data_IF_278643618986
#
_entry.id   IF_278643618986
#
_cell.length_a   1.000
_cell.length_b   1.000
_cell.length_c   1.000
_cell.angle_alpha   90.00
_cell.angle_beta   90.00
_cell.angle_gamma   90.00
#
_symmetry.space_group_name_H-M   'P 1'
#
loop_
_entity.id
_entity.type
_entity.pdbx_description
1 polymer ?
#
# COMPACT_ATOMS: atom_id res chain seq x y z
N UNK A 1 -8.68 -29.73 23.06
CA UNK A 1 -7.23 -29.14 23.36
C UNK A 1 -7.40 -28.02 24.31
N UNK A 2 -6.39 -27.84 25.19
CA UNK A 2 -6.12 -27.18 26.69
C UNK A 2 -5.44 -25.85 26.05
N UNK A 3 -6.49 -24.30 25.55
CA UNK A 3 -5.50 -23.08 24.81
C UNK A 3 -4.75 -22.25 26.29
N UNK A 4 -3.98 -22.44 25.92
CA UNK A 4 -3.05 -21.31 27.28
C UNK A 4 -3.52 -19.93 27.40
N UNK A 5 -4.03 -19.73 27.72
CA UNK A 5 -4.97 -17.87 27.79
C UNK A 5 -3.51 -17.39 27.88
N UNK A 6 -3.46 -15.98 27.80
CA UNK A 6 -2.18 -15.13 28.45
C UNK A 6 -2.74 -14.88 29.77
N UNK A 7 -2.01 -14.87 30.92
CA UNK A 7 -2.16 -14.18 31.60
C UNK A 7 -2.67 -12.49 32.05
N UNK A 8 -2.47 -11.72 31.57
CA UNK A 8 -3.20 -10.60 31.07
C UNK A 8 -4.38 -9.97 30.84
N UNK A 9 -5.29 -9.23 31.62
CA UNK A 9 -6.90 -9.52 31.23
C UNK A 9 -6.87 -8.32 29.60
N UNK A 10 -6.08 -7.47 29.31
CA UNK A 10 -6.41 -7.09 28.84
C UNK A 10 -6.14 -7.70 27.12
N UNK A 11 -5.00 -8.64 27.40
CA UNK A 11 -4.20 -9.45 26.10
C UNK A 11 -5.55 -10.39 25.88
N UNK A 12 -6.12 -11.27 26.96
CA UNK A 12 -7.31 -11.82 26.87
C UNK A 12 -8.34 -11.56 26.56
N UNK A 13 -8.92 -10.23 26.25
CA UNK A 13 -9.43 -9.71 25.84
C UNK A 13 -9.55 -9.26 24.36
N UNK A 14 -8.47 -8.48 23.72
CA UNK A 14 -7.95 -8.98 22.44
C UNK A 14 -7.83 -9.91 21.76
N UNK A 15 -7.42 -10.87 22.10
CA UNK A 15 -7.10 -12.08 21.79
C UNK A 15 -8.64 -12.80 21.48
N UNK A 16 -9.45 -12.40 22.63
CA UNK A 16 -10.71 -13.47 22.01
C UNK A 16 -11.59 -12.35 21.27
N UNK A 17 -11.03 -11.09 21.04
CA UNK A 17 -11.95 -10.05 20.16
C UNK A 17 -11.24 -10.52 18.45
N UNK A 18 -10.53 -10.76 18.59
CA UNK A 18 -9.43 -11.32 17.48
C UNK A 18 -9.99 -12.75 16.65
N UNK A 19 -9.76 -13.64 18.05
CA UNK A 19 -10.19 -15.35 17.03
C UNK A 19 -11.37 -15.37 17.85
N UNK A 20 -13.05 -14.78 18.02
CA UNK A 20 -13.71 -14.78 18.11
C UNK A 20 -14.82 -13.39 18.34
N UNK A 21 -15.58 -13.73 16.91
CA UNK A 21 -15.88 -12.29 16.82
C UNK A 21 -17.10 -12.44 17.17
N UNK A 22 -17.91 -13.26 18.00
CA UNK A 22 -18.64 -13.51 18.34
C UNK A 22 -19.26 -13.33 19.74
N UNK A 23 -17.65 -12.87 20.46
CA UNK A 23 -17.88 -12.57 22.25
C UNK A 23 -18.35 -11.13 22.56
N UNK A 24 -18.57 -10.30 21.95
CA UNK A 24 -18.75 -9.22 21.98
C UNK A 24 -18.98 -8.02 20.58
N UNK A 25 -20.28 -7.18 20.95
CA UNK A 25 -20.72 -6.05 20.24
C UNK A 25 -19.85 -5.36 19.90
N UNK A 26 -18.56 -4.77 20.38
CA UNK A 26 -17.17 -4.15 19.81
C UNK A 26 -16.22 -4.74 19.19
N UNK A 27 -16.75 -6.47 19.43
CA UNK A 27 -15.60 -7.56 18.59
C UNK A 27 -16.74 -7.01 16.84
N UNK A 28 -17.37 -7.89 17.15
CA UNK A 28 -18.02 -8.03 16.23
C UNK A 28 -17.64 -6.68 15.17
N UNK A 29 -18.02 -5.29 15.62
CA UNK A 29 -17.81 -4.07 14.76
C UNK A 29 -16.55 -4.04 13.94
N UNK A 30 -15.28 -4.18 15.41
CA UNK A 30 -13.95 -3.97 14.65
C UNK A 30 -13.68 -5.45 13.09
N UNK A 31 -14.94 -6.51 13.50
CA UNK A 31 -14.72 -7.94 12.88
C UNK A 31 -15.28 -7.17 11.51
N UNK A 32 -16.16 -6.49 11.43
CA UNK A 32 -17.31 -6.32 10.26
C UNK A 32 -16.27 -4.96 9.49
N UNK A 33 -16.07 -4.26 10.28
CA UNK A 33 -15.04 -3.09 9.93
C UNK A 33 -13.71 -3.42 9.06
N UNK A 34 -12.99 -4.33 9.33
CA UNK A 34 -11.97 -5.22 8.59
C UNK A 34 -12.47 -6.06 7.46
N UNK A 35 -13.34 -6.69 7.79
CA UNK A 35 -14.19 -7.51 6.78
C UNK A 35 -14.58 -6.63 5.41
N UNK A 36 -15.06 -5.62 5.72
CA UNK A 36 -15.42 -4.40 5.07
C UNK A 36 -14.22 -3.57 4.51
N UNK A 37 -13.15 -3.36 4.81
CA UNK A 37 -12.09 -3.17 4.14
C UNK A 37 -10.75 -3.78 3.61
N UNK A 38 -11.22 -5.29 3.88
CA UNK A 38 -10.12 -6.01 2.71
C UNK A 38 -11.35 -6.16 1.73
N UNK A 39 -12.68 -6.52 1.64
CA UNK A 39 -13.48 -6.06 0.52
C UNK A 39 -13.08 -5.07 -0.33
N UNK A 40 -13.31 -3.88 0.21
CA UNK A 40 -12.74 -2.75 -0.20
C UNK A 40 -11.32 -2.65 -1.36
N UNK A 41 -10.45 -2.99 -0.28
CA UNK A 41 -8.95 -3.12 -1.27
C UNK A 41 -9.03 -3.77 -2.32
N UNK A 42 -9.79 -5.53 -1.90
CA UNK A 42 -10.21 -6.25 -3.26
C UNK A 42 -10.55 -5.79 -4.25
N UNK A 43 -11.24 -4.76 -4.42
CA UNK A 43 -12.40 -4.76 -5.57
C UNK A 43 -11.41 -3.26 -6.29
N UNK A 44 -10.60 -2.75 -5.36
CA UNK A 44 -10.15 -1.67 -5.64
C UNK A 44 -8.85 -2.01 -6.70
N UNK A 45 -7.66 -2.95 -6.14
CA UNK A 45 -7.12 -3.98 -6.97
C UNK A 45 -7.62 -4.31 -8.21
N UNK A 46 -8.85 -5.40 -8.09
CA UNK A 46 -9.70 -5.76 -9.16
C UNK A 46 -9.73 -4.67 -10.26
N UNK A 47 -10.13 -3.51 -9.75
CA UNK A 47 -10.42 -2.11 -10.92
C UNK A 47 -9.35 -2.00 -11.47
N UNK A 48 -8.29 -1.33 -10.68
CA UNK A 48 -7.13 -1.18 -11.16
C UNK A 48 -6.33 -1.86 -12.54
N UNK A 49 -6.65 -3.55 -12.22
CA UNK A 49 -6.28 -4.60 -13.10
C UNK A 49 -7.57 -4.36 -14.23
N UNK A 50 -7.98 -3.62 -14.40
CA UNK A 50 -8.88 -3.95 -15.46
C UNK A 50 -8.00 -3.12 -16.57
N UNK A 51 -8.48 -3.68 -17.89
CA UNK A 51 -7.27 -2.87 -18.84
C UNK A 51 -8.29 -1.14 -19.92
N UNK A 52 -9.25 -1.16 -19.10
CA UNK A 52 -10.46 -0.28 -19.78
C UNK A 52 -9.31 1.16 -18.69
N UNK A 53 -9.13 0.62 -17.15
CA UNK A 53 -8.76 1.59 -16.70
C UNK A 53 -7.58 2.26 -16.69
N UNK A 54 -6.63 0.99 -17.15
CA UNK A 54 -5.30 1.49 -16.99
C UNK A 54 -4.88 2.33 -18.85
N UNK A 55 -5.70 2.27 -19.47
CA UNK A 55 -5.87 2.91 -20.97
C UNK A 55 -6.47 4.46 -20.30
N UNK A 56 -6.90 4.54 -19.28
CA UNK A 56 -7.00 6.46 -19.40
C UNK A 56 -5.61 7.17 -18.55
N UNK A 57 -5.08 6.64 -17.99
CA UNK A 57 -3.81 6.68 -17.04
C UNK A 57 -2.91 6.72 -18.38
N UNK A 58 -2.70 6.50 -18.79
CA UNK A 58 -1.66 6.19 -20.19
C UNK A 58 -1.91 7.20 -20.89
N UNK A 59 -2.78 8.23 -21.18
CA UNK A 59 -2.39 9.06 -22.10
C UNK A 59 -2.18 10.46 -21.55
N UNK A 60 -1.43 10.35 -20.43
CA UNK A 60 -1.16 11.47 -19.93
C UNK A 60 0.35 11.42 -19.55
N UNK A 61 0.99 10.91 -19.60
CA UNK A 61 2.42 10.49 -19.54
C UNK A 61 3.47 10.89 -20.95
N UNK A 62 2.14 11.14 -21.92
CA UNK A 62 3.17 11.79 -23.19
C UNK A 62 2.98 13.15 -23.56
N UNK A 63 3.17 14.05 -23.37
CA UNK A 63 3.85 15.17 -24.14
C UNK A 63 3.79 16.76 -23.34
N UNK A 64 5.31 16.59 -22.70
CA UNK A 64 5.85 17.68 -22.61
C UNK A 64 7.02 17.74 -23.96
N UNK A 65 6.86 17.84 -25.20
CA UNK A 65 7.63 18.30 -26.12
C UNK A 65 7.81 19.48 -25.72
N UNK A 66 8.39 20.03 -24.88
CA UNK A 66 9.29 21.31 -25.26
C UNK A 66 9.89 20.66 -26.74
N UNK A 67 9.68 21.76 -27.75
CA UNK A 67 10.27 22.60 -28.48
C UNK A 67 9.15 23.05 -29.66
N UNK A 68 8.75 24.42 -29.24
CA UNK A 68 8.61 25.70 -30.75
C UNK A 68 10.04 25.46 -31.10
N UNK A 69 10.30 25.19 -32.69
CA UNK A 69 11.68 25.34 -33.33
C UNK A 69 12.01 23.84 -33.92
N UNK A 70 11.85 23.63 -34.84
CA UNK A 70 12.26 23.85 -36.49
C UNK A 70 13.61 23.46 -36.41
N UNK A 71 14.27 22.24 -36.82
CA UNK A 71 14.85 21.37 -37.82
C UNK A 71 15.05 20.06 -37.84
N UNK A 72 14.61 18.86 -39.11
CA UNK A 72 14.84 17.75 -39.46
C UNK A 72 16.34 17.36 -39.28
N UNK A 73 17.09 16.55 -38.88
CA UNK A 73 17.76 16.08 -38.62
C UNK A 73 18.61 15.34 -37.32
N UNK A 74 18.89 14.21 -36.92
CA UNK A 74 19.41 13.68 -35.74
C UNK A 74 19.42 12.22 -35.74
N UNK A 75 20.23 11.19 -35.65
CA UNK A 75 20.29 9.75 -35.58
C UNK A 75 19.86 9.47 -33.93
N UNK A 76 18.75 8.74 -34.05
CA UNK A 76 18.28 8.20 -32.35
C UNK A 76 18.98 6.97 -32.27
N UNK A 77 20.29 7.62 -31.30
CA UNK A 77 20.86 7.00 -30.42
C UNK A 77 20.26 6.25 -29.19
N UNK A 78 20.15 5.05 -28.99
CA UNK A 78 19.76 4.50 -27.44
C UNK A 78 20.24 4.48 -26.79
N UNK A 79 19.98 5.52 -25.98
CA UNK A 79 20.11 5.60 -24.43
C UNK A 79 19.19 6.48 -23.67
N UNK A 80 18.94 5.36 -22.61
CA UNK A 80 18.05 5.18 -21.35
C UNK A 80 16.45 5.56 -21.44
N UNK A 81 16.31 4.08 -20.59
CA UNK A 81 15.21 3.67 -20.18
C UNK A 81 14.03 5.10 -19.34
N UNK A 82 14.06 6.21 -20.13
CA UNK A 82 13.25 7.13 -19.68
C UNK A 82 11.65 6.43 -19.56
N UNK A 83 11.46 5.53 -18.41
CA UNK A 83 10.40 5.25 -17.39
C UNK A 83 9.78 6.86 -17.41
N UNK A 84 8.82 7.23 -17.74
CA UNK A 84 8.02 8.54 -17.46
C UNK A 84 7.07 8.63 -16.37
N UNK A 85 8.17 8.66 -14.96
CA UNK A 85 6.55 8.48 -14.15
C UNK A 85 6.19 9.19 -14.01
N UNK A 86 4.62 8.52 -14.16
CA UNK A 86 3.08 9.59 -14.31
C UNK A 86 3.46 10.58 -12.96
N UNK A 87 3.29 11.71 -12.85
CA UNK A 87 2.81 12.64 -11.44
C UNK A 87 1.65 12.64 -11.17
N UNK A 88 0.60 12.07 -11.98
CA UNK A 88 -0.73 11.91 -11.33
C UNK A 88 -1.18 10.81 -10.51
N UNK A 89 -0.38 9.69 -10.16
CA UNK A 89 -0.79 8.43 -9.56
C UNK A 89 -0.67 9.11 -8.45
N UNK A 90 -0.41 10.26 -7.61
CA UNK A 90 -0.16 9.95 -6.32
C UNK A 90 -1.30 10.92 -5.57
N UNK A 91 -2.42 11.73 -7.16
CA UNK A 91 -3.70 12.03 -6.83
C UNK A 91 -4.92 11.32 -7.43
N UNK A 92 -5.01 10.47 -8.21
CA UNK A 92 -5.55 8.89 -8.01
C UNK A 92 -6.40 8.71 -7.14
N UNK A 93 -7.58 8.32 -7.26
CA UNK A 93 -8.79 8.12 -6.38
C UNK A 93 -8.52 7.11 -5.68
N UNK A 94 -7.84 5.90 -6.72
CA UNK A 94 -7.58 4.75 -6.46
C UNK A 94 -6.26 4.80 -5.47
N UNK A 95 -5.22 5.01 -5.87
CA UNK A 95 -4.20 5.63 -5.03
C UNK A 95 -4.53 6.21 -3.52
N UNK A 96 -5.92 6.81 -3.07
CA UNK A 96 -6.15 7.95 -2.03
C UNK A 96 -7.13 6.41 -1.44
N UNK A 97 -8.05 5.87 -1.85
CA UNK A 97 -8.63 4.53 -1.61
C UNK A 97 -7.36 3.49 -0.31
N UNK A 98 -6.41 2.94 -1.46
CA UNK A 98 -5.48 2.42 -1.28
C UNK A 98 -4.68 2.57 -0.43
N UNK A 99 -4.51 3.93 -0.22
CA UNK A 99 -3.55 4.63 1.12
C UNK A 99 -4.66 4.47 2.00
N UNK A 100 -5.81 4.85 2.02
CA UNK A 100 -6.20 5.07 3.43
C UNK A 100 -6.67 3.27 3.74
N UNK A 101 -6.60 2.61 2.85
CA UNK A 101 -6.97 1.03 3.46
C UNK A 101 -6.25 0.33 4.37
N UNK A 102 -4.18 0.86 3.66
CA UNK A 102 -3.34 0.35 4.01
C UNK A 102 -3.42 1.47 5.79
N UNK A 103 -3.31 2.69 5.70
CA UNK A 103 -3.16 3.29 6.81
C UNK A 103 -4.28 2.21 7.85
N UNK A 104 -5.46 2.12 8.11
CA UNK A 104 -5.99 1.32 8.45
C UNK A 104 -5.77 0.10 8.83
N UNK A 105 -4.96 -0.87 8.21
CA UNK A 105 -4.17 -2.31 7.98
C UNK A 105 -3.53 -2.30 8.85
N UNK A 106 -2.54 -0.71 9.18
CA UNK A 106 -0.86 -0.72 9.51
C UNK A 106 -1.47 -0.37 11.10
N UNK A 107 -2.45 0.40 11.03
CA UNK A 107 -2.97 0.22 12.82
C UNK A 107 -3.49 -0.77 13.47
N UNK A 108 -4.10 -1.43 12.74
CA UNK A 108 -4.62 -2.92 13.47
C UNK A 108 -3.66 -3.66 13.57
N UNK A 109 -2.66 -3.90 12.35
CA UNK A 109 -1.24 -4.62 12.68
C UNK A 109 -0.15 -3.96 14.05
N UNK A 110 -0.39 -2.76 14.48
CA UNK A 110 -0.08 -2.29 15.26
C UNK A 110 -0.14 -2.84 16.46
N UNK A 111 -1.99 -2.18 16.23
CA UNK A 111 -2.66 -2.83 17.60
C UNK A 111 -2.34 -3.88 17.74
N UNK A 112 -2.27 -5.07 16.97
CA UNK A 112 -1.74 -6.52 17.35
C UNK A 112 -0.26 -7.37 17.76
N UNK A 113 0.28 -5.99 17.62
CA UNK A 113 1.82 -5.88 17.83
C UNK A 113 2.38 -5.48 19.55
N UNK A 114 1.40 -4.43 19.98
CA UNK A 114 1.06 -4.34 21.29
C UNK A 114 0.55 -4.91 22.07
N UNK A 115 -0.34 -5.91 21.39
CA UNK A 115 -0.74 -6.91 22.20
C UNK A 115 -0.06 -8.06 22.52
N UNK A 116 0.77 -8.42 21.53
CA UNK A 116 1.53 -9.57 21.87
C UNK A 116 2.46 -9.75 22.95
N UNK A 117 2.58 -10.23 23.58
CA UNK A 117 3.71 -10.84 24.16
C UNK A 117 4.87 -10.46 24.32
N UNK A 118 5.51 -10.94 23.18
CA UNK A 118 6.75 -10.56 22.70
C UNK A 118 6.71 -10.71 21.30
N UNK A 119 7.37 -9.66 20.78
CA UNK A 119 7.97 -10.02 19.15
C UNK A 119 8.03 -11.67 18.36
N UNK A 120 8.32 -12.01 18.87
CA UNK A 120 9.13 -13.38 18.87
C UNK A 120 8.09 -14.20 18.43
N UNK A 121 6.62 -14.30 19.22
CA UNK A 121 5.18 -15.09 19.60
C UNK A 121 4.40 -14.52 18.72
N UNK A 122 4.40 -12.87 17.67
CA UNK A 122 3.98 -12.69 17.16
C UNK A 122 4.45 -13.08 15.63
N UNK A 123 5.49 -12.91 15.30
CA UNK A 123 6.15 -13.12 14.19
C UNK A 123 6.44 -14.93 14.09
N UNK A 124 5.53 -15.93 14.97
CA UNK A 124 5.28 -17.18 14.45
C UNK A 124 4.09 -17.34 14.35
N UNK A 125 3.14 -16.29 14.85
CA UNK A 125 1.92 -16.67 13.76
C UNK A 125 1.48 -16.29 12.63
N UNK A 126 1.31 -17.13 11.45
CA UNK A 126 0.91 -17.17 10.27
C UNK A 126 -0.25 -15.93 9.85
N UNK A 127 -0.80 -16.07 11.34
CA UNK A 127 -2.20 -14.65 10.78
C UNK A 127 -1.73 -13.60 10.92
N UNK A 128 -0.48 -13.22 11.58
CA UNK A 128 0.33 -11.86 11.48
C UNK A 128 1.03 -11.61 10.33
N UNK A 129 1.76 -12.99 9.35
CA UNK A 129 2.44 -12.39 8.11
C UNK A 129 1.27 -12.52 6.98
N UNK A 130 0.42 -12.47 7.17
CA UNK A 130 -1.29 -12.51 6.52
C UNK A 130 -1.34 -11.06 6.14
N UNK A 131 -1.33 -10.48 7.45
CA UNK A 131 -1.90 -8.99 7.49
C UNK A 131 -0.20 -7.92 7.36
N UNK A 132 1.19 -8.61 7.10
CA UNK A 132 2.05 -8.24 6.65
C UNK A 132 2.60 -8.01 4.99
N UNK A 133 1.89 -9.45 4.58
CA UNK A 133 2.02 -9.80 3.31
C UNK A 133 0.82 -8.71 2.65
N UNK A 134 -0.15 -8.29 3.27
CA UNK A 134 -1.37 -7.47 2.34
C UNK A 134 -0.23 -6.24 2.39
N UNK A 135 0.56 -5.46 3.51
CA UNK A 135 0.50 -4.24 3.29
C UNK A 135 1.82 -3.86 2.35
N UNK A 136 2.72 -5.06 2.43
CA UNK A 136 4.09 -5.31 1.70
C UNK A 136 4.17 -4.49 0.43
N UNK A 137 3.56 -4.79 -0.35
CA UNK A 137 3.59 -4.33 -1.72
C UNK A 137 3.22 -2.91 -2.23
N UNK A 138 1.96 -2.18 -1.06
CA UNK A 138 1.95 -0.73 -1.02
C UNK A 138 3.51 0.00 -0.96
N UNK A 139 3.89 -0.33 0.14
CA UNK A 139 5.01 0.20 0.86
C UNK A 139 6.12 0.16 -0.34
N UNK A 140 6.33 -0.92 -0.78
CA UNK A 140 7.35 -0.68 -1.84
C UNK A 140 7.13 -0.27 -2.69
N UNK A 141 6.20 -0.41 -3.30
CA UNK A 141 5.58 0.96 -4.67
C UNK A 141 6.45 2.68 -4.29
N UNK A 142 5.57 2.70 -2.85
CA UNK A 142 5.97 3.84 -2.77
C UNK A 142 7.21 4.53 -2.13
N UNK A 143 7.83 3.30 -1.59
CA UNK A 143 9.28 3.06 -1.77
C UNK A 143 10.19 3.74 -3.05
N UNK A 144 9.78 2.75 -4.03
CA UNK A 144 10.37 2.79 -5.55
C UNK A 144 10.31 4.24 -5.90
N UNK A 145 9.03 4.82 -5.69
CA UNK A 145 8.44 6.39 -6.20
C UNK A 145 9.17 7.24 -5.78
N UNK A 146 9.41 7.61 -4.18
CA UNK A 146 9.79 8.29 -3.49
C UNK A 146 11.20 8.52 -3.70
N UNK A 147 12.50 7.05 -3.85
CA UNK A 147 13.35 6.89 -4.50
C UNK A 147 14.00 7.71 -5.88
N UNK A 148 13.24 7.39 -6.94
CA UNK A 148 12.93 8.23 -8.14
C UNK A 148 13.15 9.51 -7.89
N UNK A 149 11.92 9.95 -7.03
CA UNK A 149 11.79 11.74 -6.74
C UNK A 149 13.16 12.04 -6.11
N UNK A 150 13.97 11.71 -5.24
CA UNK A 150 14.96 12.48 -4.31
C UNK A 150 15.62 12.26 -5.51
N UNK A 151 16.11 11.02 -6.07
CA UNK A 151 17.22 11.29 -7.42
C UNK A 151 17.03 12.36 -8.54
N UNK A 152 16.10 12.85 -9.29
CA UNK A 152 15.96 13.50 -9.49
C UNK A 152 15.84 15.39 -9.16
N UNK A 153 15.46 15.74 -7.86
CA UNK A 153 15.56 16.62 -7.25
C UNK A 153 17.21 16.68 -7.01
N UNK A 154 18.17 15.55 -6.88
CA UNK A 154 19.81 15.26 -7.09
C UNK A 154 20.71 16.39 -7.70
N UNK A 155 19.64 15.58 -9.34
CA UNK A 155 20.25 16.05 -10.61
C UNK A 155 20.09 17.37 -10.83
N UNK A 156 18.56 17.65 -10.33
CA UNK A 156 17.93 19.49 -10.79
C UNK A 156 19.05 20.29 -9.84
N UNK A 157 20.07 20.20 -8.84
CA UNK A 157 20.35 20.78 -7.67
C UNK A 157 22.02 21.02 -8.43
N UNK A 158 22.70 19.77 -9.15
CA UNK A 158 24.08 19.74 -9.82
C UNK A 158 24.17 20.54 -10.82
N UNK A 159 23.29 20.76 -11.68
CA UNK A 159 23.53 22.08 -12.45
C UNK A 159 23.12 23.64 -12.61
N UNK A 160 23.36 23.98 -11.28
CA UNK A 160 22.68 24.82 -10.58
C UNK A 160 24.16 25.85 -10.00
#
# INVERSE_FOLDING_TARGET
KKVRLPKNRFRRHLWATIEYPDYSVTAKIVNILSLLMILISTIALAVESLPQYINSDDLVCYNSSVNGSSNANETVQVSNESENICTNYLTSPFFIIQTICVVFFTVELILRIISAPSFVDFVKNIMNWIDIAVIVPYYITLGIYLADRNNQINTATADG
#
